data_IF_958650108996
#
_entry.id   IF_958650108996
#
_cell.length_a   1.000
_cell.length_b   1.000
_cell.length_c   1.000
_cell.angle_alpha   90.00
_cell.angle_beta   90.00
_cell.angle_gamma   90.00
#
_symmetry.space_group_name_H-M   'P 1'
#
loop_
_entity.id
_entity.type
_entity.pdbx_description
1 polymer ?
#
# COMPACT_ATOMS: atom_id res chain seq x y z
N UNK A 1 18.99 11.36 -21.68
CA UNK A 1 17.75 12.13 -21.02
C UNK A 1 17.81 10.56 -20.34
N UNK A 2 17.39 10.40 -18.95
CA UNK A 2 16.96 9.17 -18.25
C UNK A 2 15.50 9.96 -18.06
N UNK A 3 14.93 9.17 -18.54
CA UNK A 3 13.07 8.80 -18.45
C UNK A 3 13.06 8.17 -16.77
N UNK A 4 12.65 8.67 -16.14
CA UNK A 4 12.45 8.22 -14.65
C UNK A 4 10.98 7.14 -15.23
N UNK A 5 10.93 5.71 -15.00
CA UNK A 5 10.10 5.25 -15.00
C UNK A 5 8.60 5.30 -14.46
N UNK A 6 8.05 5.70 -15.05
CA UNK A 6 6.87 5.91 -14.65
C UNK A 6 6.27 5.63 -13.05
N UNK A 7 5.55 6.20 -12.17
CA UNK A 7 5.34 5.88 -10.72
C UNK A 7 4.02 5.08 -11.18
N UNK A 8 4.14 3.59 -11.13
CA UNK A 8 3.07 2.43 -11.16
C UNK A 8 2.54 2.75 -9.42
N UNK A 9 0.86 3.26 -9.33
CA UNK A 9 0.50 2.85 -8.32
C UNK A 9 -1.02 2.07 -8.74
N UNK A 10 -0.80 1.54 -7.41
CA UNK A 10 -1.88 0.38 -7.63
C UNK A 10 -3.10 1.14 -6.15
N UNK A 11 -3.89 1.14 -6.89
CA UNK A 11 -5.28 1.75 -5.71
C UNK A 11 -6.24 0.56 -5.18
N UNK A 12 -6.88 0.66 -4.05
CA UNK A 12 -7.98 -0.19 -3.38
C UNK A 12 -9.00 0.48 -3.23
N UNK A 13 -10.14 0.17 -3.34
CA UNK A 13 -11.47 0.45 -2.89
C UNK A 13 -11.38 0.35 -1.62
N UNK A 14 -12.27 0.65 -0.95
CA UNK A 14 -12.58 1.09 0.57
C UNK A 14 -12.65 -0.47 1.31
N UNK A 15 -13.41 -1.08 0.98
CA UNK A 15 -13.45 -2.58 1.51
C UNK A 15 -12.10 -3.31 1.52
N UNK A 16 -11.07 -2.97 0.97
CA UNK A 16 -9.68 -3.47 1.73
C UNK A 16 -8.78 -2.35 2.86
N UNK A 17 -9.32 -1.46 3.01
CA UNK A 17 -9.12 -0.71 3.80
C UNK A 17 -9.40 -1.55 5.43
N UNK A 18 -10.36 -2.13 5.85
CA UNK A 18 -10.64 -2.50 7.05
C UNK A 18 -9.84 -3.87 7.07
N UNK A 19 -9.44 -4.66 5.96
CA UNK A 19 -8.58 -5.79 5.91
C UNK A 19 -7.09 -5.16 6.17
N UNK A 20 -6.52 -4.28 5.67
CA UNK A 20 -5.15 -3.48 6.03
C UNK A 20 -4.92 -2.83 7.49
N UNK A 21 -5.95 -2.70 7.93
CA UNK A 21 -5.97 -2.02 9.25
C UNK A 21 -4.96 -2.95 9.91
N UNK A 22 -5.17 -4.05 10.23
CA UNK A 22 -4.68 -5.19 10.81
C UNK A 22 -3.40 -5.73 10.25
N UNK A 23 -2.52 -5.72 10.97
CA UNK A 23 -0.91 -5.78 10.73
C UNK A 23 -1.20 -7.98 10.64
N UNK A 24 -1.71 -8.18 10.84
CA UNK A 24 -2.09 -9.85 11.06
C UNK A 24 -2.50 -10.11 9.40
N UNK A 25 -3.44 -9.07 8.83
CA UNK A 25 -3.47 -9.16 7.30
C UNK A 25 -2.65 -9.09 6.05
N UNK A 26 -1.19 -8.58 6.78
CA UNK A 26 -0.54 -8.04 5.91
C UNK A 26 -0.23 -9.69 5.02
N UNK A 27 0.11 -10.79 5.43
CA UNK A 27 0.42 -11.89 4.85
C UNK A 27 -0.75 -12.19 3.63
N UNK A 28 -2.19 -11.54 3.88
CA UNK A 28 -3.16 -12.12 2.80
C UNK A 28 -2.80 -10.79 1.59
N UNK A 29 -2.30 -9.65 2.06
CA UNK A 29 -2.24 -8.74 1.12
C UNK A 29 -0.89 -8.89 0.20
N UNK A 30 0.07 -9.21 1.20
CA UNK A 30 1.53 -9.65 0.15
C UNK A 30 0.96 -11.11 -0.82
N UNK A 31 -0.01 -12.18 0.00
CA UNK A 31 -0.36 -13.03 -1.15
C UNK A 31 -1.01 -12.25 -2.48
N UNK A 32 -2.10 -11.75 -1.72
CA UNK A 32 -3.02 -10.86 -2.79
C UNK A 32 -2.21 -9.75 -4.23
N UNK A 33 -1.21 -9.08 -3.56
CA UNK A 33 -0.18 -8.22 -4.74
C UNK A 33 0.56 -9.23 -5.14
N UNK A 34 0.84 -10.47 -5.09
CA UNK A 34 1.87 -11.35 -5.60
C UNK A 34 1.13 -12.12 -6.75
N UNK A 35 -0.29 -12.83 -6.42
CA UNK A 35 -1.33 -13.36 -7.72
C UNK A 35 -1.11 -11.50 -8.20
N UNK A 36 -1.84 -10.72 -8.04
CA UNK A 36 -2.37 -10.00 -8.76
C UNK A 36 -0.68 -9.41 -9.85
N UNK A 37 0.18 -9.02 -9.49
CA UNK A 37 1.60 -8.96 -10.20
C UNK A 37 2.39 -10.16 -10.63
N UNK A 38 2.22 -11.30 -10.62
CA UNK A 38 2.49 -12.41 -10.91
C UNK A 38 4.30 -12.57 -10.67
N UNK A 39 4.39 -11.61 -9.30
CA UNK A 39 5.82 -11.75 -8.83
C UNK A 39 5.46 -11.99 -7.67
N UNK A 40 6.56 -11.92 -6.48
CA UNK A 40 6.69 -11.89 -4.60
C UNK A 40 7.03 -10.88 -4.72
N UNK A 41 6.02 -10.81 -3.73
CA UNK A 41 5.59 -8.83 -3.09
C UNK A 41 5.73 -9.19 -1.70
N UNK A 42 6.44 -8.31 -0.86
CA UNK A 42 7.09 -8.43 0.19
C UNK A 42 6.66 -7.23 0.91
N UNK A 43 5.79 -6.84 1.79
CA UNK A 43 5.41 -5.34 2.38
C UNK A 43 6.15 -4.91 3.84
N UNK A 44 7.26 -4.15 3.20
CA UNK A 44 8.28 -3.53 4.11
C UNK A 44 7.51 -2.44 5.26
N UNK A 45 6.64 -1.41 4.61
CA UNK A 45 5.77 -0.50 5.82
C UNK A 45 4.49 -0.48 5.70
N UNK A 46 4.30 0.39 6.84
CA UNK A 46 2.85 1.24 6.37
C UNK A 46 3.07 2.68 6.62
N UNK A 47 2.86 3.34 5.70
CA UNK A 47 3.08 4.83 5.37
C UNK A 47 2.09 5.43 6.20
N UNK A 48 1.90 5.92 7.66
CA UNK A 48 0.90 6.89 7.40
C UNK A 48 1.03 8.22 7.40
N UNK A 49 0.57 8.44 6.65
CA UNK A 49 -0.04 10.28 6.28
C UNK A 49 -0.83 11.01 7.39
N UNK A 50 0.25 11.38 7.77
CA UNK A 50 -0.32 12.79 8.75
C UNK A 50 -1.32 13.63 8.08
N UNK A 51 -2.82 13.71 7.87
CA UNK A 51 -3.56 14.61 7.36
C UNK A 51 -4.03 14.91 8.26
N UNK A 52 -3.75 16.89 8.79
CA UNK A 52 -3.84 17.74 10.05
C UNK A 52 -5.05 16.93 10.98
N UNK A 53 -5.18 16.54 11.75
CA UNK A 53 -6.37 16.60 12.98
C UNK A 53 -6.81 17.57 13.02
N UNK A 54 -8.21 17.96 12.86
CA UNK A 54 -9.14 19.32 13.55
C UNK A 54 -10.28 18.53 13.94
N UNK A 55 -10.71 17.48 13.30
CA UNK A 55 -12.29 16.84 13.91
C UNK A 55 -12.15 15.11 14.12
N UNK A 56 -12.53 15.06 15.24
CA UNK A 56 -12.77 13.48 15.43
C UNK A 56 -13.49 12.40 14.43
N UNK A 57 -14.37 13.48 13.68
CA UNK A 57 -15.38 12.43 12.30
C UNK A 57 -13.58 12.46 11.24
N UNK A 58 -12.77 13.25 11.10
CA UNK A 58 -11.75 12.82 9.85
C UNK A 58 -10.86 11.89 10.07
N UNK A 59 -11.60 10.95 10.42
CA UNK A 59 -10.62 9.36 11.00
C UNK A 59 -10.54 8.85 9.65
N UNK A 60 -10.14 9.21 8.36
CA UNK A 60 -9.27 8.72 7.44
C UNK A 60 -7.95 8.70 7.10
N UNK A 61 -7.33 7.63 8.02
CA UNK A 61 -5.48 8.24 7.49
C UNK A 61 -5.55 6.92 6.58
N UNK A 62 -5.48 8.12 5.63
CA UNK A 62 -4.52 7.15 4.40
C UNK A 62 -3.38 6.59 4.53
N UNK A 63 -3.54 5.32 4.66
CA UNK A 63 -2.60 3.93 5.07
C UNK A 63 -1.98 3.96 3.22
N UNK A 64 -1.27 4.30 3.43
CA UNK A 64 -0.07 3.86 2.54
C UNK A 64 0.60 2.43 2.72
N UNK A 65 0.91 1.93 1.95
CA UNK A 65 2.03 0.63 1.95
C UNK A 65 3.22 0.75 1.29
N UNK A 66 4.43 0.54 2.16
CA UNK A 66 5.60 0.39 1.37
C UNK A 66 5.65 -0.96 0.58
N UNK A 67 6.00 -1.65 -0.22
CA UNK A 67 5.87 -2.95 -0.58
C UNK A 67 7.12 -3.39 -1.43
N UNK A 68 7.65 -4.21 -1.92
CA UNK A 68 9.30 -4.62 -2.73
C UNK A 68 9.10 -5.83 -2.83
N UNK A 69 9.87 -6.04 -4.66
CA UNK A 69 9.73 -7.21 -5.42
C UNK A 69 11.10 -7.38 -5.16
N UNK A 70 11.55 -8.91 -5.34
CA UNK A 70 12.57 -9.50 -5.43
C UNK A 70 13.90 -8.77 -6.09
N UNK A 71 13.46 -8.20 -7.21
CA UNK A 71 14.27 -7.95 -7.85
C UNK A 71 14.71 -6.54 -7.61
N UNK A 72 13.97 -5.86 -6.31
CA UNK A 72 14.01 -4.71 -5.29
C UNK A 72 13.56 -3.78 -6.14
N UNK A 73 12.41 -3.37 -7.01
CA UNK A 73 11.87 -2.56 -7.28
C UNK A 73 10.58 -2.60 -6.10
N UNK A 74 10.53 -0.63 -5.69
CA UNK A 74 9.59 -0.36 -4.67
C UNK A 74 8.13 -0.10 -5.42
N UNK A 75 6.99 -0.64 -4.65
CA UNK A 75 5.81 -0.15 -5.19
C UNK A 75 5.53 0.67 -3.68
N UNK A 76 5.06 1.47 -3.85
CA UNK A 76 3.67 1.78 -3.33
C UNK A 76 2.57 1.66 -3.56
N UNK A 77 1.66 1.09 -2.33
CA UNK A 77 0.22 1.09 -3.12
C UNK A 77 -0.80 2.08 -1.82
N UNK A 78 -1.69 2.42 -2.83
CA UNK A 78 -2.68 3.54 -2.08
C UNK A 78 -3.92 2.82 -1.87
N UNK A 79 -4.26 3.28 0.03
CA UNK A 79 -5.60 2.63 -0.21
C UNK A 79 -6.52 4.11 0.12
N UNK A 80 -7.33 4.27 -0.85
CA UNK A 80 -8.36 5.40 -0.90
C UNK A 80 -9.56 5.07 -0.45
#
# INVERSE_FOLDING_TARGET
MNKKPGRKIITFDWAIKTVLRDKANFDVLEGFLSALLRRPIVILDMLESEGNQRDEADKYNRVDLLAKTEDGERIIVEVQ
#
